data_IF_679896032845
#
_entry.id   IF_679896032845
#
_cell.length_a   1.000
_cell.length_b   1.000
_cell.length_c   1.000
_cell.angle_alpha   90.00
_cell.angle_beta   90.00
_cell.angle_gamma   90.00
#
_symmetry.space_group_name_H-M   'P 1'
#
loop_
_entity.id
_entity.type
_entity.pdbx_description
1 polymer ?
#
# COMPACT_ATOMS: atom_id res chain seq x y z
N UNK A 1 24.42 -5.71 -40.14
CA UNK A 1 24.38 -4.32 -39.92
C UNK A 1 23.28 -3.64 -38.90
N UNK A 2 23.48 -4.18 -37.78
CA UNK A 2 22.66 -3.93 -36.34
C UNK A 2 22.88 -2.39 -35.99
N UNK A 3 22.22 -2.04 -36.06
CA UNK A 3 22.11 -0.62 -35.08
C UNK A 3 21.75 -0.86 -33.56
N UNK A 4 22.76 -0.83 -32.45
CA UNK A 4 22.40 -0.60 -31.12
C UNK A 4 21.66 0.65 -30.94
N UNK A 5 20.66 1.16 -30.88
CA UNK A 5 19.76 2.12 -30.07
C UNK A 5 20.43 2.31 -28.91
N UNK A 6 21.81 3.24 -28.15
CA UNK A 6 21.94 3.86 -27.51
C UNK A 6 20.85 4.77 -26.55
N UNK A 7 20.18 4.01 -25.98
CA UNK A 7 18.85 4.79 -25.18
C UNK A 7 20.21 5.82 -23.95
N UNK A 8 20.39 6.82 -24.30
CA UNK A 8 21.48 7.93 -24.17
C UNK A 8 20.02 8.01 -22.84
N UNK A 9 21.03 7.56 -21.67
CA UNK A 9 20.48 8.17 -19.87
C UNK A 9 21.12 9.59 -19.89
N UNK A 10 20.65 10.75 -19.95
CA UNK A 10 20.76 12.01 -20.18
C UNK A 10 20.96 12.14 -18.85
N UNK A 11 22.08 12.78 -18.08
CA UNK A 11 22.70 12.83 -16.87
C UNK A 11 22.37 14.48 -16.66
N UNK A 12 21.28 15.16 -16.31
CA UNK A 12 21.28 16.95 -15.89
C UNK A 12 21.72 16.83 -14.84
N UNK A 13 22.09 18.07 -14.71
CA UNK A 13 22.85 18.38 -13.62
C UNK A 13 21.86 18.69 -12.29
N UNK A 14 23.02 18.65 -11.11
CA UNK A 14 23.17 19.59 -10.04
C UNK A 14 21.59 20.30 -9.92
N UNK A 15 20.64 20.17 -9.20
CA UNK A 15 20.16 20.60 -8.46
C UNK A 15 19.14 20.05 -7.31
N UNK A 16 19.26 19.80 -6.00
CA UNK A 16 18.78 19.60 -4.98
C UNK A 16 17.53 19.03 -5.16
N UNK A 17 17.15 18.06 -6.10
CA UNK A 17 16.17 16.66 -6.18
C UNK A 17 16.24 16.20 -4.98
N UNK A 18 15.55 15.93 -3.77
CA UNK A 18 15.88 15.00 -3.26
C UNK A 18 14.78 14.23 -4.24
N UNK A 19 15.29 12.94 -4.51
CA UNK A 19 14.91 11.92 -5.40
C UNK A 19 14.16 11.27 -4.38
N UNK A 20 12.86 11.40 -4.19
CA UNK A 20 12.02 10.82 -3.81
C UNK A 20 11.44 9.00 -4.94
N UNK A 21 12.53 8.90 -4.04
CA UNK A 21 12.29 7.30 -5.33
C UNK A 21 10.55 6.82 -5.15
N UNK A 22 10.63 6.68 -6.58
CA UNK A 22 8.88 6.00 -6.61
C UNK A 22 8.73 4.50 -6.08
N UNK A 23 7.77 4.51 -5.38
CA UNK A 23 7.66 2.85 -5.28
C UNK A 23 7.09 2.03 -6.45
N UNK A 24 7.63 1.09 -6.04
CA UNK A 24 7.57 0.12 -7.17
C UNK A 24 5.94 -0.43 -7.40
N UNK A 25 5.75 -0.27 -6.50
CA UNK A 25 3.95 -0.59 -6.26
C UNK A 25 3.16 0.31 -6.84
N UNK A 26 3.42 1.57 -7.60
CA UNK A 26 3.00 2.04 -8.86
C UNK A 26 2.54 1.39 -9.94
N UNK A 27 4.07 0.87 -10.51
CA UNK A 27 4.24 0.24 -11.57
C UNK A 27 3.73 -0.80 -11.36
N UNK A 28 3.43 -1.56 -10.47
CA UNK A 28 2.66 -3.18 -9.73
C UNK A 28 1.37 -2.65 -10.41
N UNK A 29 0.64 -1.81 -9.23
CA UNK A 29 -0.97 -1.49 -9.31
C UNK A 29 -1.51 -1.38 -10.86
N UNK A 30 0.12 -0.38 -11.75
CA UNK A 30 -0.55 -0.12 -13.46
C UNK A 30 -0.32 -1.69 -14.10
N UNK A 31 0.19 -2.08 -13.92
CA UNK A 31 0.46 -3.66 -14.71
C UNK A 31 -0.95 -4.26 -14.22
N UNK A 32 -1.04 -4.94 -12.90
CA UNK A 32 -2.28 -5.52 -12.75
C UNK A 32 -4.10 -5.05 -13.19
N UNK A 33 -3.52 -4.01 -13.42
CA UNK A 33 -4.65 -3.19 -13.81
C UNK A 33 -4.60 -3.22 -15.50
N UNK A 34 -4.01 -2.77 -15.68
CA UNK A 34 -3.53 -3.94 -17.44
C UNK A 34 -3.57 -4.92 -17.44
N UNK A 35 -3.35 -5.99 -16.64
CA UNK A 35 -3.33 -7.40 -16.54
C UNK A 35 -5.06 -7.88 -17.06
N UNK A 36 -5.99 -7.10 -15.59
CA UNK A 36 -7.36 -7.41 -15.73
C UNK A 36 -8.21 -7.28 -17.13
N UNK A 37 -7.60 -5.99 -17.35
CA UNK A 37 -8.35 -5.34 -18.83
C UNK A 37 -8.05 -6.12 -19.62
N UNK A 38 -6.78 -6.87 -20.18
CA UNK A 38 -6.10 -7.47 -21.77
C UNK A 38 -6.58 -8.53 -21.18
N UNK A 39 -7.11 -9.62 -20.67
CA UNK A 39 -7.60 -11.02 -19.94
C UNK A 39 -9.68 -10.53 -19.83
N UNK A 40 -10.00 -9.44 -20.25
CA UNK A 40 -11.52 -8.92 -19.94
C UNK A 40 -11.72 -9.13 -18.63
N UNK A 41 -10.84 -9.12 -17.68
CA UNK A 41 -11.94 -9.01 -16.25
C UNK A 41 -12.10 -7.50 -15.76
N UNK A 42 -12.97 -7.89 -14.81
CA UNK A 42 -13.25 -6.33 -13.92
C UNK A 42 -12.37 -5.93 -12.92
N UNK A 43 -11.62 -5.06 -12.87
CA UNK A 43 -10.25 -4.88 -11.71
C UNK A 43 -11.04 -4.19 -10.82
N UNK A 44 -10.98 -4.62 -9.71
CA UNK A 44 -11.62 -4.06 -8.08
C UNK A 44 -10.36 -3.65 -7.52
N UNK A 45 -9.91 -2.80 -6.59
CA UNK A 45 -9.36 -2.38 -6.06
C UNK A 45 -9.47 -2.25 -4.17
N UNK A 46 -9.58 -3.02 -3.44
CA UNK A 46 -9.17 -2.83 -2.17
C UNK A 46 -8.03 -1.55 -1.70
N UNK A 47 -8.94 -0.53 -0.46
CA UNK A 47 -8.24 0.46 -0.54
C UNK A 47 -7.95 0.63 1.34
N UNK A 48 -7.27 0.78 2.07
CA UNK A 48 -7.53 1.14 3.61
C UNK A 48 -7.86 2.61 3.69
N UNK A 49 -8.70 3.48 4.13
CA UNK A 49 -9.06 4.36 4.17
C UNK A 49 -8.68 5.47 5.36
N UNK A 50 -8.15 6.21 5.18
CA UNK A 50 -8.01 7.37 5.92
C UNK A 50 -8.04 8.85 5.79
N UNK A 51 -7.74 9.53 6.22
CA UNK A 51 -7.35 11.30 6.32
C UNK A 51 -7.19 11.65 5.04
N UNK A 52 -6.18 11.11 4.24
CA UNK A 52 -5.91 11.50 3.26
C UNK A 52 -6.16 10.66 1.95
N UNK A 53 -7.16 9.76 2.16
CA UNK A 53 -8.41 9.14 1.55
C UNK A 53 -9.84 9.61 0.98
N UNK A 54 -9.53 10.61 -0.25
CA UNK A 54 -11.03 11.01 -0.47
C UNK A 54 -12.13 9.80 -1.30
N UNK A 55 -12.83 9.55 -0.51
CA UNK A 55 -14.14 8.61 -0.55
C UNK A 55 -15.51 8.94 0.30
N UNK A 56 -16.43 8.37 -0.42
CA UNK A 56 -17.77 8.41 -0.08
C UNK A 56 -18.01 7.42 1.50
N UNK A 57 -17.88 7.99 2.54
CA UNK A 57 -17.83 7.19 3.51
C UNK A 57 -19.11 6.26 3.92
N UNK A 58 -20.06 6.61 3.09
CA UNK A 58 -21.14 5.40 3.30
C UNK A 58 -20.74 4.55 2.94
N UNK A 59 -20.14 4.02 2.33
CA UNK A 59 -19.78 2.48 1.67
C UNK A 59 -18.32 2.12 2.08
N UNK A 60 -17.65 2.70 3.21
CA UNK A 60 -16.50 2.62 3.71
C UNK A 60 -16.85 1.71 5.23
N UNK A 61 -16.13 0.15 4.96
CA UNK A 61 -16.40 -0.76 5.99
C UNK A 61 -15.11 -1.26 6.56
N UNK A 62 -14.98 -0.92 8.45
CA UNK A 62 -13.54 -1.18 8.90
C UNK A 62 -12.55 -0.89 8.25
N UNK A 63 -12.46 0.73 8.07
CA UNK A 63 -11.96 1.47 7.37
C UNK A 63 -11.42 1.06 6.13
N UNK A 64 -11.88 0.33 5.35
CA UNK A 64 -11.99 -0.16 4.08
C UNK A 64 -12.75 0.03 2.93
N UNK A 65 -12.69 -0.21 1.64
CA UNK A 65 -13.18 0.29 0.20
C UNK A 65 -12.93 -0.52 -0.26
N UNK A 66 -13.59 -1.14 -1.17
CA UNK A 66 -13.32 -1.80 -2.44
C UNK A 66 -13.81 -0.78 -4.10
N UNK A 67 -13.07 -0.48 -4.34
CA UNK A 67 -13.53 -0.05 -5.71
C UNK A 67 -13.43 -0.72 -7.12
N UNK A 68 -14.61 -0.37 -7.77
CA UNK A 68 -14.92 -0.95 -8.90
C UNK A 68 -13.87 0.18 -10.02
N UNK A 69 -12.84 -0.51 -10.72
CA UNK A 69 -12.14 0.45 -11.39
C UNK A 69 -12.20 0.37 -13.30
N UNK A 70 -13.47 -0.31 -13.41
CA UNK A 70 -13.77 -0.62 -15.07
C UNK A 70 -13.94 0.51 -15.64
N UNK A 71 -13.49 0.77 -17.10
CA UNK A 71 -14.12 1.67 -17.63
C UNK A 71 -15.20 2.29 -18.01
N UNK A 72 -16.60 1.10 -17.75
CA UNK A 72 -17.75 1.60 -17.46
C UNK A 72 -18.05 2.14 -15.87
N UNK A 73 -17.35 1.51 -15.16
CA UNK A 73 -17.48 2.51 -14.05
C UNK A 73 -17.13 3.79 -13.19
N UNK A 74 -15.95 4.06 -14.42
CA UNK A 74 -15.22 5.28 -13.65
C UNK A 74 -15.03 6.22 -14.95
N UNK A 75 -14.50 7.58 -14.71
CA UNK A 75 -14.48 8.41 -15.91
C UNK A 75 -13.10 9.19 -15.56
N UNK A 76 -12.72 9.47 -16.57
CA UNK A 76 -10.96 10.35 -15.75
C UNK A 76 -10.13 9.81 -14.99
N UNK A 77 -9.94 8.47 -15.03
CA UNK A 77 -9.35 7.82 -14.49
C UNK A 77 -7.54 8.30 -14.68
N UNK A 78 -7.00 8.58 -13.68
CA UNK A 78 -5.52 8.87 -14.17
C UNK A 78 -4.84 8.43 -12.65
N UNK A 79 -3.60 7.78 -12.80
CA UNK A 79 -2.56 7.17 -12.15
C UNK A 79 -1.07 8.10 -12.20
N UNK A 80 -1.02 8.34 -11.16
CA UNK A 80 0.11 8.99 -10.89
C UNK A 80 1.09 8.39 -10.03
N UNK A 81 2.21 8.26 -9.29
CA UNK A 81 3.07 7.77 -8.60
C UNK A 81 2.48 7.81 -7.05
N UNK A 82 1.88 9.10 -6.90
CA UNK A 82 1.53 9.63 -5.80
C UNK A 82 -0.12 9.14 -5.38
N UNK A 83 -0.90 8.84 -6.49
CA UNK A 83 -2.11 9.03 -6.33
C UNK A 83 -2.85 7.87 -7.48
N UNK A 84 -4.32 7.18 -7.37
CA UNK A 84 -4.95 7.41 -8.21
C UNK A 84 -6.09 8.59 -8.26
N UNK A 85 -6.58 9.04 -9.39
CA UNK A 85 -7.68 9.98 -8.83
C UNK A 85 -8.71 9.66 -9.98
N UNK A 86 -9.91 9.33 -9.69
CA UNK A 86 -11.11 9.07 -11.48
C UNK A 86 -12.26 9.63 -10.35
N UNK A 87 -13.06 9.65 -11.16
CA UNK A 87 -14.91 9.73 -10.89
C UNK A 87 -15.27 8.60 -10.91
N UNK A 88 -16.38 8.10 -10.32
CA UNK A 88 -17.19 7.04 -9.89
C UNK A 88 -18.69 7.37 -9.54
N UNK A 89 -19.63 6.51 -10.13
CA UNK A 89 -21.20 6.81 -9.48
C UNK A 89 -21.09 5.52 -7.94
N UNK A 90 -21.61 6.56 -7.13
CA UNK A 90 -21.93 6.20 -5.90
C UNK A 90 -23.35 6.03 -5.64
N UNK A 91 -24.69 5.12 -5.23
CA UNK A 91 -25.42 5.31 -5.05
C UNK A 91 -26.32 6.27 -6.46
N UNK A 92 -26.03 6.19 -7.65
CA UNK A 92 -26.19 7.14 -8.78
C UNK A 92 -25.51 8.08 -8.92
N UNK A 93 -25.13 8.56 -8.08
CA UNK A 93 -24.15 10.41 -7.70
C UNK A 93 -22.95 10.25 -7.64
N UNK A 94 -22.57 10.77 -9.03
CA UNK A 94 -20.91 10.89 -9.42
C UNK A 94 -20.48 11.42 -7.96
N UNK A 95 -19.33 11.13 -7.97
CA UNK A 95 -18.10 11.33 -6.78
C UNK A 95 -17.03 11.26 -7.12
N UNK A 96 -16.06 12.59 -7.11
CA UNK A 96 -14.60 12.16 -7.14
C UNK A 96 -13.55 11.17 -5.99
N UNK A 97 -12.99 10.56 -6.47
CA UNK A 97 -12.66 9.54 -5.57
C UNK A 97 -10.99 9.99 -5.76
N UNK A 98 -10.21 9.94 -4.54
CA UNK A 98 -8.77 9.91 -4.77
C UNK A 98 -8.02 8.81 -3.82
N UNK A 99 -7.30 8.34 -4.05
CA UNK A 99 -6.36 7.54 -3.33
C UNK A 99 -5.04 7.50 -3.39
N UNK A 100 -4.63 7.68 -2.13
CA UNK A 100 -2.82 7.09 -2.47
C UNK A 100 -2.11 6.10 -2.90
N UNK A 101 -1.39 6.22 -3.60
CA UNK A 101 -1.04 4.69 -3.95
C UNK A 101 -0.05 3.68 -2.81
N UNK A 102 0.16 4.69 -1.69
CA UNK A 102 0.40 3.48 -0.56
C UNK A 102 -1.03 2.80 0.23
N UNK A 103 -2.00 3.34 0.04
CA UNK A 103 -3.33 2.47 0.78
C UNK A 103 -3.32 1.57 -0.11
N UNK A 104 -3.19 1.21 -1.04
CA UNK A 104 -4.31 0.44 -1.79
C UNK A 104 -3.23 -0.80 -1.40
N UNK A 105 -4.43 -1.78 -0.43
CA UNK A 105 -4.42 -2.89 -0.03
C UNK A 105 -4.14 -4.25 -1.10
N UNK A 106 -5.12 -4.28 -1.82
CA UNK A 106 -4.44 -5.46 -3.41
C UNK A 106 -5.76 -4.66 -4.75
N UNK A 107 -5.16 -5.38 -5.61
CA UNK A 107 -5.78 -5.43 -7.05
C UNK A 107 -6.32 -7.32 -7.20
N UNK A 108 -7.50 -7.18 -7.79
CA UNK A 108 -7.73 -7.74 -8.33
C UNK A 108 -9.10 -8.12 -8.95
N UNK A 109 -9.09 -9.54 -9.97
CA UNK A 109 -10.42 -9.57 -10.99
C UNK A 109 -11.45 -10.01 -9.87
N UNK A 110 -12.74 -8.91 -10.47
CA UNK A 110 -14.10 -9.47 -9.69
C UNK A 110 -13.98 -11.29 -10.12
N UNK A 111 -14.01 -11.27 -11.15
CA UNK A 111 -14.26 -12.85 -11.84
C UNK A 111 -13.93 -13.76 -11.41
N UNK A 112 -12.53 -13.84 -10.98
CA UNK A 112 -11.79 -15.02 -10.62
C UNK A 112 -10.95 -14.79 -9.14
N UNK A 113 -11.23 -13.93 -8.89
CA UNK A 113 -10.30 -13.48 -7.06
C UNK A 113 -9.41 -13.47 -7.40
N UNK A 114 -8.78 -13.89 -8.77
CA UNK A 114 -6.81 -13.38 -8.83
C UNK A 114 -6.62 -12.25 -8.83
N UNK A 115 -5.30 -12.05 -8.17
CA UNK A 115 -4.86 -10.57 -7.99
C UNK A 115 -3.41 -10.43 -6.93
N UNK A 116 -2.87 -9.27 -6.68
CA UNK A 116 -2.02 -9.18 -6.09
C UNK A 116 -2.36 -8.44 -5.02
N UNK A 117 -1.57 -9.02 -3.50
CA UNK A 117 -1.84 -7.87 -2.27
C UNK A 117 -1.14 -6.98 -2.62
N UNK A 118 -0.70 -5.50 -1.69
CA UNK A 118 0.27 -5.48 -1.48
C UNK A 118 0.22 -4.70 -0.27
N UNK A 119 1.94 -4.35 -0.04
CA UNK A 119 1.38 -3.97 1.97
C UNK A 119 1.24 -2.38 2.13
N UNK A 120 0.44 -2.25 3.52
CA UNK A 120 0.11 -0.60 3.45
C UNK A 120 1.18 0.31 3.34
N UNK A 121 1.35 1.17 2.93
CA UNK A 121 2.35 2.29 2.99
C UNK A 121 2.03 3.68 3.66
N UNK A 122 1.84 4.26 4.39
CA UNK A 122 1.26 5.47 5.20
C UNK A 122 2.31 6.94 4.72
N UNK A 123 1.54 7.50 4.06
CA UNK A 123 1.85 8.73 3.75
C UNK A 123 2.42 9.59 5.25
N UNK A 124 3.76 9.96 4.65
CA UNK A 124 4.33 10.50 5.92
C UNK A 124 3.51 11.68 6.67
N UNK A 125 2.78 11.85 7.74
CA UNK A 125 2.18 12.69 8.55
C UNK A 125 3.25 13.74 8.42
N UNK A 126 3.10 14.89 8.00
CA UNK A 126 4.19 16.13 8.71
C UNK A 126 3.80 15.92 9.97
N UNK A 127 5.21 14.81 10.98
CA UNK A 127 4.93 15.25 12.17
C UNK A 127 5.36 16.35 12.92
N UNK A 128 4.48 17.24 13.50
CA UNK A 128 4.75 18.03 14.27
C UNK A 128 5.45 17.67 15.18
N UNK A 129 6.38 17.98 15.90
CA UNK A 129 7.38 17.73 16.87
C UNK A 129 6.95 17.33 17.93
N UNK A 130 6.15 16.35 18.54
CA UNK A 130 5.65 15.79 19.52
C UNK A 130 6.89 15.38 20.38
N UNK A 131 7.39 16.25 21.08
CA UNK A 131 8.19 16.32 22.44
C UNK A 131 8.73 14.78 22.59
N UNK A 132 9.65 14.52 22.25
CA UNK A 132 10.41 12.97 22.70
C UNK A 132 10.64 13.24 24.14
N UNK A 133 10.03 12.54 25.13
CA UNK A 133 10.17 12.06 26.68
C UNK A 133 11.24 11.54 26.91
N UNK A 134 12.63 12.21 26.80
CA UNK A 134 13.67 11.39 27.34
C UNK A 134 12.79 10.20 28.67
N UNK A 135 13.07 9.01 28.82
CA UNK A 135 13.14 8.12 29.61
C UNK A 135 14.44 8.32 29.95
N UNK A 136 14.35 8.65 31.21
CA UNK A 136 16.08 8.99 31.43
C UNK A 136 16.60 7.35 32.23
N UNK A 137 17.67 7.05 32.22
CA UNK A 137 18.30 5.80 32.68
C UNK A 137 18.36 5.91 34.22
N UNK A 138 18.06 5.10 35.12
CA UNK A 138 18.21 4.71 36.28
C UNK A 138 18.56 3.22 36.47
N UNK A 139 19.86 2.76 36.81
CA UNK A 139 20.73 2.19 37.61
C UNK A 139 19.95 0.98 38.12
N UNK A 140 21.26 -0.08 37.80
CA UNK A 140 21.30 -1.20 38.53
C UNK A 140 21.24 -1.45 40.36
N UNK A 141 20.79 -2.05 41.28
CA UNK A 141 22.13 -2.98 41.81
C UNK A 141 21.10 -4.36 41.83
N UNK A 142 22.42 -5.38 41.74
CA UNK A 142 22.97 -5.83 42.12
C UNK A 142 22.59 -7.20 43.45
N UNK A 143 22.75 -8.53 42.82
CA UNK A 143 22.99 -9.65 43.55
C UNK A 143 22.18 -10.37 43.81
N UNK A 144 21.91 -12.37 43.47
CA UNK A 144 22.48 -13.16 43.47
C UNK A 144 21.87 -14.43 43.96
N UNK A 145 22.25 -15.53 43.62
CA UNK A 145 21.48 -16.72 42.41
C UNK A 145 21.18 -17.52 44.04
N UNK A 146 19.76 -18.19 42.79
CA UNK A 146 19.25 -19.54 44.06
C UNK A 146 18.71 -20.83 42.32
N UNK A 147 19.72 -21.59 42.49
CA UNK A 147 19.53 -23.13 41.62
C UNK A 147 18.69 -23.69 42.16
N UNK A 148 17.64 -24.02 40.63
CA UNK A 148 16.65 -25.39 40.92
C UNK A 148 16.97 -25.60 39.37
N UNK A 149 16.47 -26.89 39.16
CA UNK A 149 16.84 -27.53 37.72
C UNK A 149 15.62 -27.75 37.40
N UNK A 150 15.80 -28.26 35.61
CA UNK A 150 15.12 -27.92 34.70
C UNK A 150 14.32 -29.89 34.81
N UNK A 151 12.77 -29.84 34.42
CA UNK A 151 11.91 -30.77 34.45
C UNK A 151 11.71 -31.00 33.03
N UNK A 152 12.41 -32.05 32.59
CA UNK A 152 11.98 -32.27 30.74
C UNK A 152 10.67 -32.69 30.87
N UNK A 153 9.61 -32.48 29.93
CA UNK A 153 8.48 -32.53 29.83
C UNK A 153 8.56 -34.37 29.25
N UNK A 154 8.05 -35.81 29.88
CA UNK A 154 8.35 -37.15 28.97
C UNK A 154 7.10 -36.80 27.96
N UNK A 155 7.25 -36.93 26.76
CA UNK A 155 6.62 -37.83 25.86
C UNK A 155 6.48 -38.86 25.86
N UNK A 156 4.76 -39.22 26.10
CA UNK A 156 4.42 -40.72 25.80
C UNK A 156 3.76 -40.99 24.52
N UNK A 157 4.45 -41.94 23.93
CA UNK A 157 3.39 -42.26 22.84
C UNK A 157 2.68 -43.83 23.15
N UNK A 158 1.51 -43.69 22.80
CA UNK A 158 0.22 -44.50 22.79
C UNK A 158 0.59 -45.30 21.72
N UNK A 159 0.27 -46.66 21.70
CA UNK A 159 0.61 -47.82 20.69
C UNK A 159 -1.15 -47.89 20.45
#
# INVERSE_FOLDING_TARGET
>A
MYAVNSFFCKKMESSLIMSVSTSPKYYLVKAMIDWCCDNGHTPYMAVQVDEHTTVPMAFVQNHQIVLNLSATATQGMTINPQYITFSARFGGVAQTVKVPIGHILSIFAKETGEGMPFHFEPLPTKISPTKTKSIETASTPTLSPEKTPPTRPHLRIIK
#
